data_IF_559287969292
#
_entry.id   IF_559287969292
#
_cell.length_a   1.000
_cell.length_b   1.000
_cell.length_c   1.000
_cell.angle_alpha   90.00
_cell.angle_beta   90.00
_cell.angle_gamma   90.00
#
_symmetry.space_group_name_H-M   'P 1'
#
loop_
_entity.id
_entity.type
_entity.pdbx_description
1 polymer ?
#
# COMPACT_ATOMS: atom_id res chain seq x y z
N UNK A 1 -28.02 -51.03 14.20
CA UNK A 1 -26.57 -50.49 13.72
C UNK A 1 -25.40 -50.01 14.36
N UNK A 2 -24.82 -51.06 14.55
CA UNK A 2 -23.53 -50.86 15.22
C UNK A 2 -22.52 -50.99 14.64
N UNK A 3 -21.30 -49.76 14.90
CA UNK A 3 -20.13 -49.40 14.35
C UNK A 3 -19.48 -50.54 14.79
N UNK A 4 -18.74 -51.12 14.23
CA UNK A 4 -17.49 -52.24 14.86
C UNK A 4 -16.37 -51.29 14.80
N UNK A 5 -15.49 -51.09 15.73
CA UNK A 5 -14.39 -50.58 16.19
C UNK A 5 -13.17 -51.62 15.52
N UNK A 6 -12.26 -51.05 14.81
CA UNK A 6 -11.06 -52.29 14.44
C UNK A 6 -9.88 -52.35 15.16
N UNK A 7 -9.91 -53.02 15.63
CA UNK A 7 -8.18 -53.66 16.19
C UNK A 7 -6.77 -53.41 15.53
N UNK A 8 -6.52 -52.75 14.79
CA UNK A 8 -5.29 -52.58 14.10
C UNK A 8 -4.04 -53.03 14.73
N UNK A 9 -3.71 -54.25 14.40
CA UNK A 9 -2.57 -54.81 15.01
C UNK A 9 -1.21 -54.46 14.96
N UNK A 10 -0.08 -53.76 14.92
CA UNK A 10 1.18 -53.48 14.39
C UNK A 10 2.18 -54.62 14.02
N UNK A 11 2.29 -54.81 12.92
CA UNK A 11 3.34 -56.03 12.31
C UNK A 11 4.72 -55.04 12.04
N UNK A 12 5.65 -54.98 12.37
CA UNK A 12 6.55 -54.26 11.75
C UNK A 12 7.48 -55.08 11.16
N UNK A 13 7.74 -54.71 9.62
CA UNK A 13 8.33 -54.97 8.61
C UNK A 13 9.44 -55.42 8.78
N UNK A 14 10.37 -56.75 8.56
CA UNK A 14 11.40 -57.02 8.42
C UNK A 14 12.52 -56.49 7.95
N UNK A 15 13.61 -56.34 8.46
CA UNK A 15 14.79 -55.19 8.11
C UNK A 15 15.35 -56.28 7.51
N UNK A 16 15.44 -56.09 5.90
CA UNK A 16 16.10 -56.89 4.77
C UNK A 16 17.19 -56.50 4.60
N UNK A 17 18.66 -56.49 4.81
CA UNK A 17 20.16 -56.46 4.88
C UNK A 17 20.41 -55.90 3.19
N UNK A 18 20.31 -54.41 3.15
CA UNK A 18 21.07 -53.62 1.63
C UNK A 18 22.31 -54.25 1.44
N UNK A 19 23.06 -53.91 -0.03
CA UNK A 19 23.67 -54.64 -0.70
C UNK A 19 25.40 -53.49 -0.60
N UNK A 20 25.97 -53.53 -0.03
CA UNK A 20 27.72 -52.44 -0.36
C UNK A 20 27.30 -51.98 -1.75
N UNK A 21 27.36 -50.75 -1.57
CA UNK A 21 27.54 -50.07 -2.58
C UNK A 21 29.27 -49.47 -2.81
N UNK A 22 29.61 -49.61 -3.96
CA UNK A 22 30.85 -48.86 -4.11
C UNK A 22 31.15 -47.83 -4.85
N UNK A 23 32.27 -47.16 -4.12
CA UNK A 23 32.82 -46.25 -4.11
C UNK A 23 31.99 -45.02 -4.74
N UNK A 24 32.85 -43.79 -3.54
CA UNK A 24 31.90 -42.49 -3.32
C UNK A 24 32.65 -41.84 -4.51
N UNK A 25 31.50 -41.22 -5.13
CA UNK A 25 31.97 -40.16 -6.39
C UNK A 25 33.11 -39.14 -6.09
N UNK A 26 33.67 -38.93 -6.95
CA UNK A 26 34.96 -37.79 -6.90
C UNK A 26 34.29 -36.37 -6.53
N UNK A 27 35.09 -35.51 -5.32
CA UNK A 27 35.10 -34.35 -4.70
C UNK A 27 34.43 -33.71 -6.22
N UNK A 28 33.25 -32.83 -6.15
CA UNK A 28 32.81 -31.81 -6.80
C UNK A 28 33.84 -30.47 -7.04
N UNK A 29 34.64 -30.26 -8.02
CA UNK A 29 35.35 -29.11 -8.41
C UNK A 29 33.96 -28.10 -8.17
N UNK A 30 34.43 -26.79 -7.25
CA UNK A 30 33.24 -25.90 -7.23
C UNK A 30 33.43 -25.20 -8.15
N UNK A 31 33.58 -25.00 -9.65
CA UNK A 31 32.99 -23.52 -10.05
C UNK A 31 32.49 -22.38 -9.45
N UNK A 32 33.27 -21.36 -9.65
CA UNK A 32 32.82 -20.13 -8.86
C UNK A 32 31.12 -19.38 -9.77
N UNK A 33 30.45 -20.13 -8.82
CA UNK A 33 29.11 -19.02 -9.56
C UNK A 33 29.23 -17.79 -9.95
N UNK A 34 28.72 -17.58 -10.53
CA UNK A 34 28.69 -15.60 -11.47
C UNK A 34 27.97 -15.37 -10.08
N UNK A 35 28.63 -14.28 -9.67
CA UNK A 35 27.81 -13.40 -8.47
C UNK A 35 26.84 -13.18 -9.29
N UNK A 36 25.53 -12.72 -8.70
CA UNK A 36 24.45 -12.06 -9.05
C UNK A 36 24.44 -10.86 -9.29
N UNK A 37 24.59 -10.39 -10.95
CA UNK A 37 25.12 -8.65 -11.42
C UNK A 37 24.28 -8.14 -10.06
N UNK A 38 24.81 -7.55 -9.21
CA UNK A 38 23.55 -6.21 -8.50
C UNK A 38 22.86 -5.35 -9.91
N UNK A 39 21.62 -5.66 -10.10
CA UNK A 39 20.97 -5.23 -10.87
C UNK A 39 20.61 -4.15 -10.52
N UNK A 40 20.93 -2.92 -11.15
CA UNK A 40 20.57 -1.39 -10.98
C UNK A 40 19.19 -1.12 -11.48
N UNK A 41 18.23 -1.81 -11.45
CA UNK A 41 17.17 -1.57 -12.03
C UNK A 41 15.75 -2.46 -11.27
N UNK A 42 15.40 -1.56 -10.11
CA UNK A 42 13.93 -1.61 -9.93
C UNK A 42 12.94 -0.32 -9.76
N UNK A 43 13.74 1.16 -9.69
CA UNK A 43 13.01 2.47 -9.52
C UNK A 43 12.14 3.33 -10.29
N UNK A 44 12.05 2.75 -11.77
CA UNK A 44 11.32 3.32 -12.51
C UNK A 44 9.78 3.04 -12.69
N UNK A 45 10.24 1.20 -13.22
CA UNK A 45 8.53 1.08 -12.91
C UNK A 45 7.62 0.90 -11.73
N UNK A 46 8.11 1.13 -10.89
CA UNK A 46 6.73 1.03 -9.96
C UNK A 46 6.40 2.38 -9.54
N UNK A 47 7.28 3.51 -10.19
CA UNK A 47 6.51 5.04 -9.89
C UNK A 47 5.15 5.16 -10.83
N UNK A 48 5.32 4.65 -12.32
CA UNK A 48 4.18 4.97 -12.83
C UNK A 48 2.50 3.99 -11.96
N UNK A 49 2.77 2.82 -11.58
CA UNK A 49 1.57 2.43 -11.09
C UNK A 49 1.72 2.45 -9.82
N UNK A 50 2.13 3.28 -9.38
CA UNK A 50 1.78 3.64 -7.85
C UNK A 50 0.73 5.08 -7.97
N UNK A 51 1.35 5.73 -9.31
CA UNK A 51 0.71 7.14 -9.45
C UNK A 51 -1.03 6.65 -10.15
N UNK A 52 -1.09 5.51 -10.52
CA UNK A 52 -2.27 5.39 -11.10
C UNK A 52 -3.01 4.51 -10.14
N UNK A 53 -2.39 3.90 -8.29
CA UNK A 53 -3.66 4.00 -7.60
C UNK A 53 -3.57 4.96 -6.87
N UNK A 54 -2.70 5.67 -7.10
CA UNK A 54 -3.36 7.91 -6.23
C UNK A 54 -4.33 7.96 -7.31
N UNK A 55 -4.58 8.23 -7.99
CA UNK A 55 -5.29 8.54 -8.93
C UNK A 55 -6.75 7.80 -9.01
N UNK A 56 -6.94 6.25 -8.47
CA UNK A 56 -7.93 5.99 -8.43
C UNK A 56 -8.52 5.66 -7.74
N UNK A 57 -7.86 5.97 -6.49
CA UNK A 57 -8.10 6.81 -4.79
C UNK A 57 -8.99 8.25 -4.96
N UNK A 58 -7.91 8.99 -5.82
CA UNK A 58 -8.70 10.12 -5.77
C UNK A 58 -10.09 9.84 -6.30
N UNK A 59 -10.13 8.99 -7.85
CA UNK A 59 -11.48 9.03 -7.97
C UNK A 59 -12.27 8.50 -7.38
N UNK A 60 -12.02 7.26 -6.46
CA UNK A 60 -13.32 6.93 -5.41
C UNK A 60 -13.17 7.93 -4.40
N UNK A 61 -12.54 9.16 -3.62
CA UNK A 61 -12.80 10.03 -3.16
C UNK A 61 -14.07 11.02 -3.64
N UNK A 62 -13.67 11.73 -4.98
CA UNK A 62 -14.43 12.39 -5.83
C UNK A 62 -16.01 11.90 -6.09
N UNK A 63 -16.14 10.40 -6.22
CA UNK A 63 -17.60 9.99 -6.12
C UNK A 63 -18.17 10.42 -4.96
N UNK A 64 -17.02 9.86 -3.96
CA UNK A 64 -17.79 9.54 -2.10
C UNK A 64 -18.05 11.14 -2.20
N UNK A 65 -17.35 11.93 -2.34
CA UNK A 65 -18.05 13.38 -2.68
C UNK A 65 -19.33 13.69 -2.58
N UNK A 66 -19.65 13.83 -3.96
CA UNK A 66 -20.82 13.68 -4.63
C UNK A 66 -22.06 13.13 -4.03
N UNK A 67 -21.49 12.16 -3.32
CA UNK A 67 -22.46 10.84 -2.58
C UNK A 67 -22.92 11.27 -1.05
N UNK A 68 -21.75 11.99 -0.68
CA UNK A 68 -21.71 12.66 0.42
C UNK A 68 -22.66 13.69 0.22
N UNK A 69 -22.62 14.86 -0.44
CA UNK A 69 -24.06 15.65 -0.93
C UNK A 69 -25.18 15.83 -1.42
N UNK A 70 -25.23 14.57 -2.14
CA UNK A 70 -26.70 13.79 -2.83
C UNK A 70 -27.16 13.50 -1.06
N UNK A 71 -26.78 12.85 -0.44
CA UNK A 71 -27.20 12.21 1.15
C UNK A 71 -27.42 13.17 1.91
N UNK A 72 -26.72 14.27 2.25
CA UNK A 72 -26.66 15.02 3.46
C UNK A 72 -27.43 16.21 2.97
N UNK A 73 -27.52 16.61 1.56
CA UNK A 73 -27.90 17.99 0.77
C UNK A 73 -29.36 17.29 0.57
N UNK A 74 -29.23 16.72 -0.46
CA UNK A 74 -30.46 16.54 -0.98
C UNK A 74 -31.63 15.39 -0.25
N UNK A 75 -31.61 14.92 0.16
CA UNK A 75 -32.24 13.29 0.80
C UNK A 75 -32.00 14.10 2.61
N UNK A 76 -31.07 14.37 3.16
CA UNK A 76 -31.57 14.64 4.85
C UNK A 76 -31.76 16.21 5.03
N UNK A 77 -31.56 17.52 4.32
CA UNK A 77 -31.51 18.53 4.38
C UNK A 77 -32.79 18.58 3.51
N UNK A 78 -32.58 18.49 2.39
CA UNK A 78 -33.25 18.94 1.11
C UNK A 78 -33.51 20.27 -0.08
N UNK A 79 -32.53 20.78 1.12
CA UNK A 79 -32.29 21.89 0.27
C UNK A 79 -30.96 22.58 -0.95
N UNK A 80 -30.71 21.20 -1.33
CA UNK A 80 -30.06 21.20 -2.93
C UNK A 80 -30.08 20.61 -4.06
N UNK A 81 -31.51 20.49 -4.84
CA UNK A 81 -32.20 20.09 -5.60
C UNK A 81 -30.62 20.44 -6.76
N UNK A 82 -30.51 19.81 -7.76
CA UNK A 82 -29.97 19.97 -8.60
C UNK A 82 -30.04 20.93 -9.39
N UNK A 83 -31.24 21.13 -10.22
CA UNK A 83 -31.95 22.21 -10.47
C UNK A 83 -33.28 22.91 -10.53
N UNK A 84 -32.79 23.66 -9.00
CA UNK A 84 -33.69 24.40 -8.32
C UNK A 84 -33.74 25.50 -9.20
N UNK A 85 -32.41 26.26 -9.61
CA UNK A 85 -32.29 27.75 -10.12
C UNK A 85 -32.38 27.67 -12.34
N UNK A 86 -31.72 26.53 -12.45
CA UNK A 86 -31.67 26.43 -13.70
C UNK A 86 -32.77 26.05 -13.86
N UNK A 87 -33.88 25.13 -13.52
CA UNK A 87 -35.36 25.31 -13.80
C UNK A 87 -36.40 25.09 -12.76
N UNK A 88 -36.70 26.36 -12.40
CA UNK A 88 -37.57 26.75 -11.17
C UNK A 88 -39.00 26.57 -11.37
N UNK A 89 -39.37 26.46 -12.49
CA UNK A 89 -41.05 25.85 -12.47
C UNK A 89 -40.79 24.32 -12.77
N UNK A 90 -39.89 23.33 -12.34
CA UNK A 90 -39.85 22.09 -12.69
C UNK A 90 -40.40 21.24 -11.48
N UNK A 91 -41.11 20.65 -11.82
CA UNK A 91 -42.12 19.49 -11.02
C UNK A 91 -41.38 18.64 -10.34
N UNK A 92 -41.57 18.24 -8.97
CA UNK A 92 -40.95 17.72 -7.43
C UNK A 92 -40.30 16.70 -8.52
N UNK A 93 -41.16 15.70 -9.38
CA UNK A 93 -40.82 14.69 -9.99
C UNK A 93 -39.36 14.77 -11.00
N UNK A 94 -39.29 15.91 -11.91
CA UNK A 94 -38.43 16.03 -12.53
C UNK A 94 -37.05 16.33 -11.89
N UNK A 95 -36.99 17.02 -10.66
CA UNK A 95 -36.40 17.74 -9.67
C UNK A 95 -35.39 16.32 -9.03
N UNK A 96 -36.53 15.21 -8.52
CA UNK A 96 -35.70 13.96 -7.73
C UNK A 96 -35.24 13.31 -8.95
N UNK A 97 -35.63 13.28 -10.58
CA UNK A 97 -34.70 12.44 -11.45
C UNK A 97 -33.73 13.02 -11.77
N UNK A 98 -33.31 14.43 -11.84
CA UNK A 98 -32.22 14.90 -12.27
C UNK A 98 -30.92 14.55 -10.56
N UNK A 99 -31.47 14.61 -9.55
CA UNK A 99 -30.56 14.37 -8.34
C UNK A 99 -30.67 12.73 -8.41
N UNK A 100 -31.46 11.92 -9.02
CA UNK A 100 -31.10 10.61 -9.07
C UNK A 100 -30.28 10.17 -10.25
N UNK A 101 -30.04 11.20 -11.17
CA UNK A 101 -28.99 10.79 -12.36
C UNK A 101 -27.53 10.97 -12.09
N UNK A 102 -27.72 12.63 -11.44
CA UNK A 102 -26.49 13.27 -11.08
C UNK A 102 -25.63 12.24 -9.36
N UNK A 103 -26.67 11.37 -9.17
CA UNK A 103 -26.41 10.59 -7.88
C UNK A 103 -25.75 8.77 -8.35
N UNK A 104 -26.49 8.80 -9.55
CA UNK A 104 -26.10 7.55 -10.48
C UNK A 104 -24.66 7.86 -10.84
N UNK A 105 -24.48 8.95 -11.48
CA UNK A 105 -22.88 9.46 -11.96
C UNK A 105 -22.57 9.42 -11.12
N UNK A 106 -22.11 10.21 -9.76
CA UNK A 106 -21.03 9.72 -9.03
C UNK A 106 -20.84 8.12 -7.81
N UNK A 107 -21.88 8.02 -7.94
CA UNK A 107 -21.88 6.36 -7.14
C UNK A 107 -21.20 5.17 -8.74
N UNK A 108 -21.12 5.92 -10.12
CA UNK A 108 -20.43 5.01 -10.89
C UNK A 108 -18.84 5.35 -11.27
N UNK A 109 -18.59 6.52 -10.71
CA UNK A 109 -17.26 7.47 -10.60
C UNK A 109 -16.59 6.50 -9.45
N UNK A 110 -17.23 6.21 -7.93
CA UNK A 110 -16.91 5.60 -6.82
C UNK A 110 -17.00 4.15 -7.08
N UNK A 111 -18.09 3.30 -7.77
CA UNK A 111 -17.52 1.99 -8.12
C UNK A 111 -16.32 1.90 -8.88
N UNK A 112 -16.45 2.76 -10.25
CA UNK A 112 -15.15 2.35 -11.03
C UNK A 112 -13.84 2.89 -10.52
N UNK A 113 -13.77 3.72 -9.55
CA UNK A 113 -12.44 3.92 -8.90
C UNK A 113 -12.20 2.68 -7.70
N UNK A 114 -13.19 1.84 -6.72
CA UNK A 114 -12.69 0.95 -6.15
C UNK A 114 -12.74 -0.13 -6.59
N UNK A 115 -13.43 -0.75 -7.97
CA UNK A 115 -13.02 -1.58 -8.75
C UNK A 115 -11.67 -1.67 -9.30
N UNK A 116 -11.34 -0.61 -9.66
CA UNK A 116 -10.04 0.28 -10.42
C UNK A 116 -8.30 -0.32 -9.34
N UNK A 117 -8.92 0.11 -7.65
CA UNK A 117 -7.98 0.14 -7.27
C UNK A 117 -7.69 -1.57 -6.45
N UNK A 118 -9.35 -2.71 -6.44
CA UNK A 118 -9.04 -3.89 -6.49
C UNK A 118 -8.44 -4.95 -7.77
N UNK A 119 -8.88 -3.92 -8.94
CA UNK A 119 -7.84 -4.80 -10.13
C UNK A 119 -6.36 -4.53 -9.93
N UNK A 120 -6.20 -3.35 -9.21
CA UNK A 120 -4.74 -3.18 -9.21
C UNK A 120 -4.10 -3.78 -7.57
N UNK A 121 -4.51 -4.39 -6.81
CA UNK A 121 -4.56 -4.60 -5.32
C UNK A 121 -3.06 -4.59 -4.87
N UNK A 122 -2.47 -5.43 -6.08
CA UNK A 122 -0.45 -5.59 -5.64
C UNK A 122 0.02 -4.28 -5.51
N UNK A 123 -0.40 -3.30 -6.01
CA UNK A 123 -0.02 -2.09 -5.63
C UNK A 123 -0.66 -1.20 -4.84
N UNK A 124 -1.96 -1.39 -4.45
CA UNK A 124 -2.98 -0.76 -3.26
C UNK A 124 -1.82 -1.20 -2.12
N UNK A 125 -1.74 -2.29 -1.81
CA UNK A 125 -0.93 -3.08 -0.67
C UNK A 125 0.26 -2.26 -0.82
N UNK A 126 1.09 -1.94 -1.33
CA UNK A 126 2.55 -1.47 -1.57
C UNK A 126 2.16 0.02 -1.27
N UNK A 127 1.16 0.39 -1.38
CA UNK A 127 1.10 2.08 -0.92
C UNK A 127 1.03 2.19 -0.02
N UNK A 128 1.56 3.43 0.38
CA UNK A 128 1.60 3.85 1.82
C UNK A 128 0.25 4.42 2.19
N UNK A 129 -0.56 3.85 3.46
CA UNK A 129 -2.17 3.99 3.76
C UNK A 129 -2.40 5.63 3.63
N UNK A 130 -0.98 6.39 3.99
CA UNK A 130 -1.26 7.82 4.32
C UNK A 130 -1.61 8.52 2.77
N UNK A 131 -0.70 8.34 2.13
CA UNK A 131 -0.96 8.98 0.84
C UNK A 131 -2.22 8.20 0.19
N UNK A 132 -2.67 6.90 0.17
CA UNK A 132 -3.95 7.20 -0.35
C UNK A 132 -4.85 7.58 0.23
N UNK A 133 -5.40 7.63 1.74
CA UNK A 133 -6.07 9.06 2.89
C UNK A 133 -6.31 10.01 1.78
N UNK A 134 -4.84 10.33 2.03
CA UNK A 134 -4.48 11.89 1.04
C UNK A 134 -5.15 11.69 0.06
N UNK A 135 -5.31 10.99 -1.36
CA UNK A 135 -5.87 11.16 -2.40
C UNK A 135 -7.19 10.82 -2.41
N UNK A 136 -8.16 10.10 -1.31
CA UNK A 136 -9.26 10.37 -0.98
C UNK A 136 -9.79 11.27 -0.85
N UNK A 137 -8.99 12.29 0.21
CA UNK A 137 -9.27 13.67 0.74
C UNK A 137 -9.19 14.57 -0.42
N UNK A 138 -8.23 14.13 -1.43
CA UNK A 138 -8.04 15.45 -2.59
C UNK A 138 -9.08 15.24 -3.31
N UNK A 139 -9.67 14.15 -3.76
CA UNK A 139 -10.35 13.85 -4.40
C UNK A 139 -11.63 14.64 -4.24
N UNK A 140 -12.30 13.49 -2.50
CA UNK A 140 -13.44 14.47 -1.88
C UNK A 140 -13.87 16.22 -1.93
N UNK A 141 -12.34 16.50 -1.53
CA UNK A 141 -12.26 18.09 -1.81
C UNK A 141 -12.57 18.61 -3.15
N UNK A 142 -11.61 18.36 -3.85
CA UNK A 142 -11.91 18.61 -5.27
C UNK A 142 -13.08 18.83 -6.14
N UNK A 143 -13.68 17.53 -5.60
CA UNK A 143 -15.72 17.98 -6.06
C UNK A 143 -16.33 18.74 -5.22
N UNK A 144 -16.61 18.91 -4.20
CA UNK A 144 -16.67 20.36 -3.50
C UNK A 144 -16.24 21.45 -4.49
N UNK A 145 -14.79 21.82 -4.53
CA UNK A 145 -14.69 22.56 -4.94
C UNK A 145 -15.04 23.08 -6.07
N UNK A 146 -15.14 21.87 -7.53
CA UNK A 146 -15.91 21.72 -8.63
C UNK A 146 -17.48 22.08 -8.64
N UNK A 147 -18.01 21.84 -7.72
CA UNK A 147 -19.28 21.80 -7.48
C UNK A 147 -19.60 23.31 -7.02
N UNK A 148 -18.78 23.98 -6.08
CA UNK A 148 -19.24 25.28 -5.75
C UNK A 148 -18.68 26.27 -6.50
N UNK A 149 -17.56 25.89 -7.53
CA UNK A 149 -16.88 27.14 -8.96
C UNK A 149 -17.81 27.16 -9.94
N UNK A 150 -17.96 25.57 -10.18
CA UNK A 150 -18.40 25.29 -12.23
C UNK A 150 -19.87 25.58 -11.49
N UNK A 151 -20.63 25.01 -10.53
CA UNK A 151 -22.05 24.46 -10.79
C UNK A 151 -22.67 25.83 -9.80
N UNK A 152 -22.22 26.08 -9.07
CA UNK A 152 -23.04 27.29 -7.93
C UNK A 152 -22.79 28.55 -8.50
N UNK A 153 -21.54 29.37 -8.44
CA UNK A 153 -21.27 30.06 -9.14
C UNK A 153 -21.06 30.70 -10.52
N UNK A 154 -20.51 29.77 -11.43
CA UNK A 154 -20.03 29.90 -12.89
C UNK A 154 -21.55 29.94 -13.41
N UNK A 155 -22.12 28.47 -13.03
CA UNK A 155 -23.44 28.19 -14.20
C UNK A 155 -24.56 28.86 -13.39
N UNK A 156 -24.55 28.84 -12.06
CA UNK A 156 -25.45 29.27 -11.24
C UNK A 156 -26.65 28.31 -11.20
N UNK A 157 -26.26 26.96 -11.25
CA UNK A 157 -28.17 25.87 -11.41
C UNK A 157 -28.66 25.42 -10.19
N UNK A 158 -27.54 25.91 -9.19
CA UNK A 158 -28.44 25.74 -7.41
C UNK A 158 -27.19 26.46 -6.70
N UNK A 159 -27.52 26.18 -5.48
CA UNK A 159 -26.70 27.08 -3.86
C UNK A 159 -27.06 25.77 -3.00
N UNK A 160 -26.08 25.99 -2.31
CA UNK A 160 -26.24 25.12 -0.71
C UNK A 160 -27.91 25.47 -0.39
N UNK A 161 -27.97 26.93 0.16
CA UNK A 161 -29.04 26.97 0.73
C UNK A 161 -30.00 27.82 0.30
N UNK A 162 -30.69 27.63 -1.05
CA UNK A 162 -31.53 28.67 -1.85
C UNK A 162 -32.48 29.61 -1.29
N UNK A 163 -32.87 29.22 -0.12
CA UNK A 163 -34.14 29.85 0.60
C UNK A 163 -33.08 30.76 1.68
N UNK A 164 -32.33 30.60 2.30
CA UNK A 164 -31.55 31.46 3.24
C UNK A 164 -31.49 32.46 2.94
N UNK A 165 -31.65 33.82 3.74
CA UNK A 165 -31.13 35.00 3.90
C UNK A 165 -30.08 35.40 2.86
N UNK A 166 -29.06 34.56 3.52
CA UNK A 166 -27.74 35.07 2.78
C UNK A 166 -27.25 33.77 2.15
N UNK A 167 -27.41 33.10 0.93
CA UNK A 167 -27.28 31.84 0.49
C UNK A 167 -25.49 31.72 0.22
N UNK A 168 -25.02 33.00 0.01
CA UNK A 168 -23.48 33.08 -0.25
C UNK A 168 -22.71 32.67 0.83
N UNK A 169 -23.10 33.01 2.14
CA UNK A 169 -22.21 32.39 3.03
C UNK A 169 -22.57 31.03 3.16
N UNK A 170 -23.45 30.42 3.35
CA UNK A 170 -23.61 28.74 3.00
C UNK A 170 -22.11 28.04 1.82
N UNK A 171 -22.68 28.91 0.54
CA UNK A 171 -21.41 28.19 -0.38
C UNK A 171 -20.34 28.10 0.22
N UNK A 172 -20.03 29.64 1.15
CA UNK A 172 -18.57 29.35 1.39
C UNK A 172 -18.68 29.09 2.49
N UNK A 173 -19.01 28.53 3.02
CA UNK A 173 -19.00 27.73 4.80
C UNK A 173 -18.55 26.30 4.23
N UNK A 174 -19.60 25.60 3.08
CA UNK A 174 -19.42 24.60 2.40
C UNK A 174 -18.09 24.22 1.69
N UNK A 175 -17.68 25.05 0.62
CA UNK A 175 -16.59 25.19 -0.31
C UNK A 175 -15.33 25.45 1.01
N UNK A 176 -15.49 25.84 1.97
CA UNK A 176 -14.30 25.75 3.24
C UNK A 176 -13.96 24.98 3.93
N UNK A 177 -14.97 24.20 4.27
CA UNK A 177 -14.79 23.04 5.37
C UNK A 177 -15.07 21.32 4.28
N UNK A 178 -15.42 21.64 3.30
CA UNK A 178 -15.66 20.31 2.42
C UNK A 178 -14.90 20.25 1.22
N UNK A 179 -14.13 21.50 0.74
CA UNK A 179 -13.80 21.68 -0.55
C UNK A 179 -12.21 21.96 0.09
N UNK A 180 -11.84 23.33 0.70
CA UNK A 180 -10.50 23.90 0.75
C UNK A 180 -9.99 23.21 1.94
N UNK A 181 -10.37 22.29 2.94
CA UNK A 181 -10.19 21.86 3.85
C UNK A 181 -9.59 20.39 3.84
N UNK A 182 -9.99 19.60 3.09
CA UNK A 182 -10.02 18.03 2.87
C UNK A 182 -8.83 18.16 1.73
N UNK A 183 -8.44 19.26 0.90
CA UNK A 183 -7.12 19.42 -0.07
C UNK A 183 -6.44 20.15 1.13
N UNK A 184 -6.70 21.26 1.67
CA UNK A 184 -5.11 21.46 2.79
C UNK A 184 -5.04 20.13 3.67
N UNK A 185 -5.31 19.56 4.05
CA UNK A 185 -5.21 18.14 4.69
C UNK A 185 -4.68 17.19 4.32
N UNK A 186 -5.26 16.78 3.23
CA UNK A 186 -4.22 16.17 1.69
C UNK A 186 -3.04 16.49 2.00
N UNK A 187 -2.47 17.87 1.52
CA UNK A 187 -0.84 18.12 0.98
C UNK A 187 -0.19 17.28 1.76
N UNK A 188 0.10 17.27 3.45
CA UNK A 188 1.42 16.68 3.80
C UNK A 188 1.37 15.32 3.83
N UNK A 189 -0.09 14.57 3.79
CA UNK A 189 -0.46 13.26 3.25
C UNK A 189 0.41 12.64 1.81
N UNK A 190 0.24 13.54 1.21
CA UNK A 190 0.89 13.38 -0.35
C UNK A 190 2.47 13.47 -0.22
N UNK A 191 2.99 14.53 0.33
CA UNK A 191 4.45 14.62 0.52
C UNK A 191 5.02 13.83 1.11
N UNK A 192 4.95 13.29 2.17
CA UNK A 192 5.45 11.79 2.74
C UNK A 192 6.11 10.37 1.92
N UNK A 193 6.89 10.89 1.36
CA UNK A 193 7.95 9.62 0.54
C UNK A 193 9.24 10.08 1.45
N UNK A 194 9.64 9.28 2.44
CA UNK A 194 11.20 9.07 2.95
C UNK A 194 11.71 8.26 1.75
N UNK A 195 12.74 9.01 1.49
CA UNK A 195 13.69 8.43 0.33
C UNK A 195 15.01 7.26 0.92
N UNK A 196 14.08 6.30 1.45
CA UNK A 196 14.92 5.45 1.91
C UNK A 196 15.29 3.87 1.25
N UNK A 197 16.05 4.39 0.22
CA UNK A 197 17.11 3.91 -0.32
C UNK A 197 18.26 4.39 -0.05
N UNK A 198 18.25 5.42 1.13
CA UNK A 198 19.88 5.57 1.10
C UNK A 198 20.19 5.82 2.50
N UNK A 199 19.29 4.48 3.30
CA UNK A 199 19.76 4.30 4.74
C UNK A 199 20.47 2.65 4.86
N UNK A 200 19.98 1.65 3.87
CA UNK A 200 20.32 0.51 4.23
C UNK A 200 21.69 0.19 3.48
N UNK A 201 22.46 1.45 2.89
CA UNK A 201 23.85 1.17 2.18
C UNK A 201 25.36 1.99 2.85
N UNK A 202 25.13 2.07 3.95
CA UNK A 202 25.93 2.79 4.65
C UNK A 202 26.19 2.17 6.25
N UNK A 203 25.46 0.58 6.58
CA UNK A 203 26.46 0.07 7.32
C UNK A 203 27.79 -0.42 6.25
N UNK A 204 28.22 -0.08 7.22
CA UNK A 204 29.91 -1.29 7.28
C UNK A 204 29.85 -2.21 7.94
N UNK A 205 29.15 -3.34 7.59
CA UNK A 205 29.54 -4.87 8.02
C UNK A 205 31.18 -5.25 7.78
N UNK A 206 31.93 -4.15 8.37
CA UNK A 206 33.27 -4.83 8.46
C UNK A 206 33.40 -6.06 9.31
N UNK A 207 33.56 -6.94 8.64
CA UNK A 207 33.78 -8.61 8.70
C UNK A 207 34.74 -8.62 9.24
N UNK A 208 34.94 -8.49 10.88
CA UNK A 208 35.44 -9.34 12.02
C UNK A 208 35.08 -10.11 12.54
N UNK A 209 35.05 -11.19 12.40
CA UNK A 209 35.21 -12.26 13.22
C UNK A 209 36.42 -12.41 14.40
N UNK A 210 36.32 -12.30 15.92
CA UNK A 210 37.01 -12.29 16.71
C UNK A 210 35.64 -13.24 17.27
N UNK A 211 36.00 -14.60 17.45
CA UNK A 211 37.21 -15.12 17.63
C UNK A 211 37.97 -15.04 19.36
N UNK A 212 37.24 -15.20 20.14
CA UNK A 212 37.48 -14.91 21.81
C UNK A 212 38.52 -16.48 22.11
N UNK A 213 39.63 -16.39 20.88
CA UNK A 213 40.88 -17.35 21.40
C UNK A 213 41.58 -16.78 22.72
N UNK A 214 42.06 -17.64 23.71
CA UNK A 214 42.76 -17.10 24.87
C UNK A 214 44.19 -17.18 24.36
N UNK A 215 44.87 -16.20 24.94
CA UNK A 215 46.14 -15.93 24.41
C UNK A 215 47.04 -16.80 25.78
N UNK A 216 47.71 -18.12 24.60
CA UNK A 216 48.69 -18.67 24.46
C UNK A 216 50.41 -17.93 25.23
N UNK A 217 50.80 -17.59 26.36
CA UNK A 217 51.84 -16.97 26.95
C UNK A 217 52.73 -18.21 26.35
N UNK A 218 53.61 -17.26 25.86
CA UNK A 218 55.02 -17.71 25.00
C UNK A 218 56.00 -16.71 25.34
N UNK A 219 56.82 -17.06 26.88
CA UNK A 219 58.06 -17.25 27.39
C UNK A 219 58.69 -17.94 27.97
N UNK A 220 59.55 -18.44 27.33
CA UNK A 220 61.26 -18.75 28.04
C UNK A 220 61.53 -19.95 28.90
N UNK A 221 62.13 -20.75 28.87
CA UNK A 221 63.53 -20.98 28.28
C UNK A 221 64.39 -22.35 29.12
N UNK A 222 64.25 -23.25 29.14
CA UNK A 222 65.63 -24.02 29.58
C UNK A 222 64.84 -25.49 29.32
N UNK A 223 65.71 -26.16 28.26
CA UNK A 223 66.07 -27.82 28.26
C UNK A 223 66.96 -27.69 27.65
N UNK A 224 68.43 -27.97 28.56
CA UNK A 224 69.18 -28.58 28.63
C UNK A 224 69.68 -29.87 27.59
N UNK A 225 70.71 -29.76 26.51
CA UNK A 225 71.40 -30.76 26.69
C UNK A 225 71.34 -32.12 26.14
N UNK A 226 71.03 -31.88 24.66
CA UNK A 226 71.20 -33.61 24.06
C UNK A 226 72.83 -33.50 24.10
N UNK A 227 73.20 -35.27 25.00
CA UNK A 227 74.20 -35.77 24.70
C UNK A 227 74.30 -37.08 23.68
N UNK A 228 75.30 -36.71 22.77
CA UNK A 228 75.45 -37.31 21.74
C UNK A 228 75.31 -38.88 21.75
N UNK A 229 75.10 -40.10 20.73
CA UNK A 229 75.31 -41.27 20.86
C UNK A 229 77.37 -41.90 20.49
N UNK A 230 77.82 -43.02 20.94
CA UNK A 230 79.15 -42.92 20.85
C UNK A 230 78.85 -44.75 20.06
N UNK A 231 79.50 -44.29 19.10
CA UNK A 231 79.94 -45.34 17.56
C UNK A 231 79.67 -47.07 18.68
N UNK A 232 79.85 -47.85 17.52
CA UNK A 232 79.61 -49.39 17.74
C UNK A 232 81.05 -49.89 18.33
N UNK A 233 81.80 -51.23 18.30
CA UNK A 233 81.13 -52.12 17.32
C UNK A 233 80.09 -53.24 18.09
#
# INVERSE_FOLDING_TARGET
MGIPVQSGHWRAPCIQSAPRLANPPRPWRREPHPSPAVGTGPAKEGAPMRRRVLFWAAAAGFGLGGQFDSILLHRILGWHHLMTLAAPDAGALAHAQWDSAFDTGMFAILVLGLSALLIHRAALVESAARCLAGAVLAGFGLWHVLDAVLVHWLLGWHRIRPAAPTPLVWDLLWLALLGIAPLVLALPLLRGLPSDRTAACLAPTDGRAAGTAAPARRSQGTRSQRKGPPHGP
#
